data_IF_964780809421
#
_entry.id   IF_964780809421
#
_cell.length_a   1.000
_cell.length_b   1.000
_cell.length_c   1.000
_cell.angle_alpha   90.00
_cell.angle_beta   90.00
_cell.angle_gamma   90.00
#
_symmetry.space_group_name_H-M   'P 1'
#
loop_
_entity.id
_entity.type
_entity.pdbx_description
1 polymer ?
#
# COMPACT_ATOMS: atom_id res chain seq x y z
N UNK A 1 -7.73 -16.12 5.47
CA UNK A 1 -8.34 -16.13 6.37
C UNK A 1 -8.13 -17.18 7.65
N UNK A 2 -8.15 -18.60 7.28
CA UNK A 2 -7.65 -19.39 7.92
C UNK A 2 -6.34 -19.71 8.02
N UNK A 3 -5.56 -18.88 7.41
CA UNK A 3 -3.74 -19.19 7.20
C UNK A 3 -3.66 -18.30 8.43
N UNK A 4 -4.23 -17.15 9.48
CA UNK A 4 -4.19 -16.45 10.17
C UNK A 4 -3.21 -14.97 9.96
N UNK A 5 -3.28 -15.01 8.43
CA UNK A 5 -2.88 -13.66 7.82
C UNK A 5 -3.60 -12.34 8.22
N UNK A 6 -2.57 -11.40 8.60
CA UNK A 6 -2.92 -10.67 9.26
C UNK A 6 -3.80 -9.30 8.61
N UNK A 7 -3.31 -9.07 7.41
CA UNK A 7 -3.85 -8.47 6.25
C UNK A 7 -3.87 -9.27 5.01
N UNK A 8 -5.08 -8.98 4.16
CA UNK A 8 -5.78 -9.56 3.11
C UNK A 8 -5.87 -8.60 2.61
N UNK A 9 -5.19 -8.70 1.00
CA UNK A 9 -5.76 -7.51 -0.21
C UNK A 9 -6.77 -8.35 -1.00
N UNK A 10 -7.87 -7.58 -1.25
CA UNK A 10 -8.92 -8.04 -2.11
C UNK A 10 -8.47 -7.53 -3.28
N UNK A 11 -7.97 -6.83 -3.76
CA UNK A 11 -8.06 -6.21 -5.25
C UNK A 11 -7.93 -4.77 -5.53
N UNK A 12 -8.37 -4.64 -6.72
CA UNK A 12 -8.10 -2.87 -6.91
C UNK A 12 -9.80 -2.25 -6.51
N UNK A 13 -9.60 -0.61 -6.42
CA UNK A 13 -10.52 0.09 -6.72
C UNK A 13 -10.03 0.89 -7.93
N UNK A 14 -11.00 0.62 -8.85
CA UNK A 14 -10.21 1.63 -10.18
C UNK A 14 -12.01 1.47 -11.10
N UNK A 15 -12.38 3.20 -10.70
CA UNK A 15 -13.45 4.25 -11.20
C UNK A 15 -14.27 4.01 -12.90
N UNK A 16 -12.80 3.65 -13.54
CA UNK A 16 -12.71 3.68 -14.89
C UNK A 16 -13.25 2.54 -15.44
N UNK A 17 -13.40 1.56 -14.31
CA UNK A 17 -14.24 0.09 -14.63
C UNK A 17 -15.36 -0.19 -14.63
N UNK A 18 -16.37 -0.68 -15.60
CA UNK A 18 -17.75 -0.96 -14.96
C UNK A 18 -17.61 -1.78 -13.93
N UNK A 19 -18.20 -2.56 -12.60
CA UNK A 19 -18.81 -3.29 -11.96
C UNK A 19 -18.89 -4.39 -12.47
N UNK A 20 -18.13 -5.02 -12.07
CA UNK A 20 -18.10 -6.87 -12.94
C UNK A 20 -18.07 -8.20 -11.30
N UNK A 21 -18.83 -8.86 -11.17
CA UNK A 21 -19.08 -9.80 -9.94
C UNK A 21 -17.53 -11.02 -10.06
N UNK A 22 -17.40 -11.27 -11.13
CA UNK A 22 -16.30 -11.84 -11.84
C UNK A 22 -14.50 -11.24 -11.62
N UNK A 23 -14.73 -9.98 -11.13
CA UNK A 23 -13.68 -9.43 -11.36
C UNK A 23 -13.07 -8.82 -10.02
N UNK A 24 -11.94 -8.60 -9.53
CA UNK A 24 -11.54 -7.95 -8.14
C UNK A 24 -10.89 -6.38 -8.84
N UNK A 25 -11.59 -5.93 -9.32
CA UNK A 25 -11.25 -4.50 -9.74
C UNK A 25 -12.71 -4.17 -9.18
N UNK A 26 -13.16 -3.45 -8.48
CA UNK A 26 -14.38 -2.74 -8.21
C UNK A 26 -14.19 -1.31 -8.58
N UNK A 27 -15.09 -0.22 -8.85
CA UNK A 27 -15.37 0.90 -9.63
C UNK A 27 -15.46 1.98 -7.71
N UNK A 28 -16.06 1.42 -6.76
CA UNK A 28 -16.47 1.91 -5.57
C UNK A 28 -16.56 1.22 -4.29
N UNK A 29 -16.72 1.73 -3.17
CA UNK A 29 -16.29 0.76 -1.81
C UNK A 29 -18.01 0.08 -2.00
N UNK A 30 -19.11 0.14 -2.47
CA UNK A 30 -20.25 -0.66 -2.47
C UNK A 30 -20.01 -1.63 -2.74
N UNK A 31 -19.38 -1.73 -4.12
CA UNK A 31 -19.04 -2.68 -4.90
C UNK A 31 -18.28 -4.00 -4.43
N UNK A 32 -17.44 -3.18 -3.79
CA UNK A 32 -16.84 -4.45 -2.14
C UNK A 32 -17.51 -5.30 -1.51
N UNK A 33 -18.55 -4.66 -1.09
CA UNK A 33 -19.17 -4.91 -0.15
C UNK A 33 -20.18 -5.43 -0.80
N UNK A 34 -20.51 -5.56 -2.18
CA UNK A 34 -21.36 -6.59 -2.62
C UNK A 34 -20.57 -8.05 -2.98
N UNK A 35 -19.13 -8.18 -3.33
CA UNK A 35 -18.34 -9.39 -3.66
C UNK A 35 -18.30 -9.72 -2.40
N UNK A 36 -17.74 -8.68 -1.20
CA UNK A 36 -17.05 -9.43 -0.59
C UNK A 36 -17.48 -9.28 1.18
N UNK A 37 -18.79 -8.61 1.36
CA UNK A 37 -19.71 -8.03 2.83
C UNK A 37 -20.32 -9.34 3.84
N UNK A 38 -20.19 -10.82 2.33
CA UNK A 38 -20.67 -11.49 3.06
C UNK A 38 -19.58 -12.42 4.00
N UNK A 39 -17.84 -12.59 3.55
CA UNK A 39 -16.77 -13.44 3.86
C UNK A 39 -16.26 -13.08 5.78
N UNK A 40 -16.57 -14.09 6.48
CA UNK A 40 -16.47 -14.43 8.15
C UNK A 40 -14.92 -13.91 7.57
N UNK A 41 -14.19 -12.46 7.74
CA UNK A 41 -12.71 -11.78 7.46
C UNK A 41 -12.23 -12.09 9.53
N UNK A 42 -12.79 -12.69 9.96
CA UNK A 42 -12.01 -12.64 11.51
C UNK A 42 -11.28 -11.70 11.75
N UNK A 43 -9.97 -11.65 12.37
CA UNK A 43 -9.67 -10.89 12.55
C UNK A 43 -8.52 -9.99 12.18
N UNK A 44 -8.72 -10.53 10.41
CA UNK A 44 -7.98 -10.25 9.42
C UNK A 44 -8.39 -8.48 9.16
N UNK A 45 -7.57 -7.75 8.74
CA UNK A 45 -7.57 -6.29 8.28
C UNK A 45 -7.73 -6.54 6.77
N UNK A 46 -8.85 -6.04 6.40
CA UNK A 46 -8.84 -6.38 4.63
C UNK A 46 -8.63 -5.09 4.17
N UNK A 47 -7.80 -4.86 3.28
CA UNK A 47 -7.30 -3.97 2.60
C UNK A 47 -7.33 -4.08 0.84
N UNK A 48 -7.70 -2.80 0.04
CA UNK A 48 -8.06 -2.48 -0.89
C UNK A 48 -6.53 -2.05 -1.35
N UNK A 49 -6.96 -1.83 -3.33
CA UNK A 49 -5.16 -1.00 -3.64
C UNK A 49 -5.75 -0.17 -4.39
N UNK A 50 -5.08 1.19 -4.32
CA UNK A 50 -5.67 1.96 -5.75
C UNK A 50 -4.25 2.44 -5.99
N UNK A 51 -4.10 2.33 -7.42
CA UNK A 51 -3.33 2.88 -8.27
C UNK A 51 -3.50 4.70 -8.27
N UNK A 52 -2.84 5.65 -7.63
CA UNK A 52 -3.00 7.12 -7.82
C UNK A 52 -3.96 7.65 -8.92
N UNK A 53 -4.42 8.37 -8.93
CA UNK A 53 -5.59 8.24 -9.73
C UNK A 53 -6.67 7.91 -10.65
N UNK A 54 -6.96 6.41 -10.44
CA UNK A 54 -7.40 5.43 -11.04
C UNK A 54 -8.98 5.44 -10.08
N UNK A 55 -8.76 6.02 -9.00
CA UNK A 55 -10.07 5.88 -8.21
C UNK A 55 -10.51 7.22 -7.19
N UNK A 56 -11.58 8.06 -7.29
CA UNK A 56 -11.36 9.35 -7.18
C UNK A 56 -12.09 9.07 -5.57
N UNK A 57 -12.16 9.72 -4.73
CA UNK A 57 -12.64 10.08 -3.32
C UNK A 57 -13.65 9.93 -3.27
N UNK A 58 -14.67 10.55 -3.68
CA UNK A 58 -15.98 10.37 -4.05
C UNK A 58 -16.97 9.17 -4.23
N UNK A 59 -15.86 8.21 -4.57
CA UNK A 59 -16.62 6.76 -4.89
C UNK A 59 -15.97 5.98 -3.52
N UNK A 60 -15.59 6.03 -2.65
CA UNK A 60 -14.94 5.89 -1.18
C UNK A 60 -15.41 6.61 -0.30
N UNK A 61 -16.22 5.26 0.32
CA UNK A 61 -17.19 5.96 1.42
C UNK A 61 -16.12 5.93 2.84
N UNK A 62 -16.93 6.38 3.59
CA UNK A 62 -16.14 6.56 5.17
C UNK A 62 -15.81 4.89 5.34
N UNK A 63 -14.73 4.73 6.18
CA UNK A 63 -14.40 3.23 6.51
C UNK A 63 -15.12 2.72 7.86
N UNK A 64 -16.15 3.60 8.36
CA UNK A 64 -17.21 2.98 9.82
C UNK A 64 -18.20 2.31 8.52
N UNK A 65 -18.35 3.13 7.19
CA UNK A 65 -19.46 2.50 6.01
C UNK A 65 -19.37 1.64 4.66
N UNK A 66 -18.09 1.26 5.23
CA UNK A 66 -17.15 0.15 4.07
C UNK A 66 -16.47 -1.11 5.17
N UNK A 67 -16.24 -2.17 4.02
CA UNK A 67 -16.03 -3.53 4.30
C UNK A 67 -14.48 -3.57 4.53
N UNK A 68 -13.64 -2.32 3.45
CA UNK A 68 -12.49 -2.35 4.15
C UNK A 68 -11.88 -1.57 5.26
N UNK A 69 -10.79 -1.66 5.90
CA UNK A 69 -10.05 -1.77 7.17
C UNK A 69 -9.02 0.06 6.64
N UNK A 70 -8.72 -0.66 5.06
CA UNK A 70 -7.23 0.00 4.56
C UNK A 70 -7.58 0.56 3.21
N UNK A 71 -6.48 0.96 3.14
CA UNK A 71 -6.58 1.54 1.44
C UNK A 71 -4.32 1.47 1.12
N UNK A 72 -4.14 0.57 0.03
CA UNK A 72 -3.36 0.56 -0.08
C UNK A 72 -2.76 1.42 -1.50
N UNK A 73 -1.91 2.92 -1.69
CA UNK A 73 -1.95 3.53 -2.73
C UNK A 73 -0.83 3.63 -3.36
N UNK A 74 -0.67 2.80 -4.60
CA UNK A 74 0.46 2.60 -5.25
C UNK A 74 0.93 3.50 -6.62
N UNK A 75 1.59 4.40 -6.30
CA UNK A 75 2.35 5.95 -6.95
C UNK A 75 3.51 5.88 -7.55
N UNK A 76 3.83 6.46 -8.69
CA UNK A 76 5.17 7.02 -9.33
C UNK A 76 6.12 7.60 -8.47
N UNK A 77 7.17 8.12 -8.52
CA UNK A 77 8.06 8.38 -7.67
C UNK A 77 7.31 9.98 -7.80
N UNK A 78 7.27 10.46 -8.96
CA UNK A 78 6.81 12.38 -9.78
C UNK A 78 5.57 12.10 -9.04
N UNK A 79 4.95 11.26 -8.57
CA UNK A 79 3.12 11.65 -8.59
C UNK A 79 3.46 11.61 -7.16
N UNK A 80 4.80 11.49 -5.92
CA UNK A 80 4.81 11.17 -4.60
C UNK A 80 3.68 12.20 -3.76
N UNK A 81 4.34 13.26 -4.08
CA UNK A 81 3.32 15.09 -3.28
C UNK A 81 2.23 14.74 -3.34
N UNK A 82 1.16 14.86 -4.82
CA UNK A 82 -0.24 14.64 -4.72
C UNK A 82 -0.70 12.99 -4.20
N UNK A 83 -0.28 11.61 -4.13
CA UNK A 83 -0.08 11.13 -3.85
C UNK A 83 -0.25 10.89 -2.17
N UNK A 84 0.98 11.61 -1.73
CA UNK A 84 0.80 11.28 -0.37
C UNK A 84 -0.70 12.40 0.26
N UNK A 85 -0.79 13.47 -0.60
CA UNK A 85 -1.90 14.19 -0.37
C UNK A 85 -2.89 13.57 -0.35
N UNK A 86 -3.47 12.71 -1.06
CA UNK A 86 -4.67 11.82 -1.32
C UNK A 86 -4.59 10.78 -0.28
N UNK A 87 -3.48 10.07 -0.17
CA UNK A 87 -3.37 9.09 1.59
C UNK A 87 -4.02 10.27 2.50
N UNK A 88 -3.61 11.21 2.53
CA UNK A 88 -4.03 12.29 3.80
C UNK A 88 -5.46 12.24 3.80
N UNK A 89 -6.19 12.49 2.53
CA UNK A 89 -7.91 12.69 2.72
C UNK A 89 -8.49 11.23 3.06
N UNK A 90 -7.81 10.05 2.22
CA UNK A 90 -8.13 8.73 2.73
C UNK A 90 -8.59 8.37 4.40
N UNK A 91 -7.10 8.66 5.29
CA UNK A 91 -6.74 8.80 6.63
C UNK A 91 -8.09 9.84 6.82
N UNK A 92 -8.45 10.98 6.33
CA UNK A 92 -9.41 11.64 6.98
C UNK A 92 -10.98 10.51 7.39
N UNK A 93 -11.49 9.71 5.99
CA UNK A 93 -12.44 8.85 5.86
C UNK A 93 -11.69 7.97 6.38
N UNK A 94 -11.28 7.90 7.86
CA UNK A 94 -10.94 6.51 8.68
C UNK A 94 -9.95 5.08 8.11
N UNK A 95 -9.70 5.39 7.29
CA UNK A 95 -8.97 4.37 6.44
C UNK A 95 -7.63 4.22 6.88
N UNK A 96 -6.91 3.30 7.71
CA UNK A 96 -4.94 2.63 7.57
C UNK A 96 -4.83 2.85 6.19
N UNK A 97 -3.93 3.82 5.92
CA UNK A 97 -2.94 3.97 4.53
C UNK A 97 -1.87 3.45 4.63
N UNK A 98 -1.88 2.58 3.28
CA UNK A 98 -0.19 2.32 3.27
C UNK A 98 -0.26 2.76 1.79
N UNK A 99 1.28 3.71 1.86
CA UNK A 99 1.74 4.43 0.82
C UNK A 99 2.81 3.28 0.19
N UNK A 100 2.70 2.74 -1.30
CA UNK A 100 3.12 1.56 -1.71
C UNK A 100 4.13 2.70 -2.75
N UNK A 101 5.69 2.32 -2.47
CA UNK A 101 6.33 3.40 -3.28
C UNK A 101 6.64 2.30 -4.34
N UNK A 102 6.25 2.62 -5.76
CA UNK A 102 6.68 1.80 -6.96
C UNK A 102 8.08 1.96 -7.61
N UNK A 103 8.64 1.15 -8.06
CA UNK A 103 9.79 1.25 -8.62
C UNK A 103 11.22 1.88 -7.44
N UNK A 104 10.74 1.55 -6.16
CA UNK A 104 11.87 1.94 -5.58
C UNK A 104 13.04 2.32 -5.63
N UNK A 105 13.52 1.36 -6.33
CA UNK A 105 15.34 0.94 -7.02
C UNK A 105 15.34 2.42 -7.95
N UNK A 106 14.67 2.91 -8.42
CA UNK A 106 14.61 4.42 -9.40
C UNK A 106 15.12 5.39 -8.56
N UNK A 107 14.52 5.45 -7.36
CA UNK A 107 14.64 6.82 -6.29
C UNK A 107 16.27 7.34 -5.94
N UNK A 108 16.59 8.39 -5.92
CA UNK A 108 18.12 8.77 -5.26
C UNK A 108 17.82 9.24 -4.06
N UNK A 109 18.70 9.25 -3.27
CA UNK A 109 18.54 9.12 -1.81
C UNK A 109 17.80 10.97 -1.55
N UNK A 110 18.21 11.91 -2.22
CA UNK A 110 17.40 13.24 -2.02
C UNK A 110 16.14 12.92 -2.21
N UNK A 111 15.91 12.34 -3.43
CA UNK A 111 13.97 12.06 -3.23
C UNK A 111 13.43 11.07 -2.59
N UNK A 112 14.16 9.78 -2.17
CA UNK A 112 13.64 9.20 -0.92
C UNK A 112 13.55 10.17 0.32
N UNK A 113 14.37 11.26 0.86
CA UNK A 113 14.40 11.76 1.53
C UNK A 113 12.99 13.32 1.54
N UNK A 114 12.62 13.63 0.49
CA UNK A 114 11.55 14.23 0.50
C UNK A 114 10.45 13.38 0.71
N UNK A 115 10.83 12.18 0.29
CA UNK A 115 9.48 11.59 0.13
C UNK A 115 8.83 10.85 1.66
N UNK A 116 10.17 10.91 2.32
CA UNK A 116 10.17 10.13 3.84
C UNK A 116 9.31 11.60 4.69
N UNK A 117 9.84 12.97 4.75
CA UNK A 117 9.90 14.72 4.96
C UNK A 117 8.10 14.25 4.19
N UNK A 118 7.35 13.74 3.54
CA UNK A 118 6.10 13.85 3.24
C UNK A 118 5.32 12.87 3.97
N UNK A 119 5.72 12.11 3.81
CA UNK A 119 5.47 10.82 4.37
C UNK A 119 5.16 11.04 6.10
N UNK A 120 5.86 11.84 6.96
CA UNK A 120 6.29 12.08 7.78
C UNK A 120 4.89 13.32 8.60
N UNK A 121 5.08 14.04 7.10
CA UNK A 121 3.60 14.84 7.68
C UNK A 121 2.66 14.47 7.52
N UNK A 122 1.86 13.25 7.23
CA UNK A 122 0.77 12.64 6.55
C UNK A 122 0.57 11.35 7.60
N UNK A 123 1.40 10.84 8.01
CA UNK A 123 1.69 9.31 8.64
C UNK A 123 0.77 8.43 8.19
N UNK A 124 1.16 7.99 7.43
CA UNK A 124 0.44 6.46 6.77
C UNK A 124 0.58 5.42 7.94
N UNK A 125 -0.12 4.74 7.61
CA UNK A 125 -0.21 3.35 8.57
C UNK A 125 1.27 2.77 8.35
N UNK A 126 1.28 2.58 7.37
CA UNK A 126 3.09 2.37 6.65
C UNK A 126 3.16 2.87 5.85
N UNK A 127 4.86 3.13 5.33
CA UNK A 127 5.27 2.96 3.84
C UNK A 127 5.99 2.00 3.60
N UNK A 128 5.65 1.66 2.44
CA UNK A 128 6.28 0.23 1.42
C UNK A 128 7.22 -0.01 0.71
N UNK A 129 8.00 -0.43 0.38
CA UNK A 129 9.27 -0.05 -0.46
C UNK A 129 8.88 -1.36 -1.39
N UNK A 130 8.47 -1.48 -2.58
CA UNK A 130 8.05 -1.84 -4.03
C UNK A 130 9.23 -2.28 -4.91
N UNK A 131 9.40 -3.21 -4.89
CA UNK A 131 10.18 -3.57 -5.87
C UNK A 131 9.88 -4.35 -6.87
N UNK A 132 9.01 -3.41 -7.94
CA UNK A 132 8.35 -3.25 -9.04
C UNK A 132 8.91 -4.53 -10.10
N UNK A 133 10.16 -4.53 -10.43
CA UNK A 133 10.78 -4.94 -11.54
C UNK A 133 11.19 -6.40 -10.83
N UNK A 134 10.86 -6.85 -9.15
CA UNK A 134 11.90 -7.85 -8.70
C UNK A 134 13.40 -8.36 -9.57
N UNK A 135 13.82 -7.46 -9.39
CA UNK A 135 15.29 -7.07 -9.17
C UNK A 135 16.09 -6.22 -8.31
N UNK A 136 15.51 -6.48 -7.22
CA UNK A 136 16.49 -5.64 -5.67
C UNK A 136 16.92 -7.22 -5.06
N UNK A 137 18.42 -7.02 -4.93
CA UNK A 137 19.32 -7.41 -4.50
C UNK A 137 19.10 -6.99 -2.54
N UNK A 138 20.04 -8.06 -2.09
CA UNK A 138 20.07 -7.05 -0.64
C UNK A 138 20.46 -6.12 0.01
N UNK A 139 21.25 -5.39 -1.10
CA UNK A 139 22.73 -4.23 -0.37
C UNK A 139 21.46 -3.59 -0.58
N UNK A 140 20.78 -3.32 -2.09
CA UNK A 140 19.36 -2.37 -2.33
C UNK A 140 18.12 -2.12 -1.33
N UNK A 141 17.81 -3.27 -1.03
CA UNK A 141 17.23 -3.58 0.44
C UNK A 141 17.74 -3.25 1.58
N UNK A 142 18.19 -3.00 1.85
CA UNK A 142 19.33 -2.68 3.29
C UNK A 142 19.61 -1.23 2.95
N UNK A 143 19.85 -0.80 2.24
CA UNK A 143 20.03 0.88 1.92
C UNK A 143 18.54 1.41 1.82
N UNK A 144 17.48 1.43 1.45
CA UNK A 144 15.94 1.76 1.29
C UNK A 144 15.89 1.28 2.89
N UNK A 145 15.63 0.34 3.27
CA UNK A 145 15.14 -0.21 4.46
C UNK A 145 15.99 0.83 5.54
N UNK A 146 17.27 0.88 5.72
CA UNK A 146 18.22 1.56 6.45
C UNK A 146 17.73 3.38 6.44
N UNK A 147 17.48 4.03 5.22
CA UNK A 147 17.16 5.31 4.79
C UNK A 147 15.60 5.19 5.89
N UNK A 148 14.84 4.67 5.45
CA UNK A 148 12.95 4.36 6.57
C UNK A 148 13.05 4.14 7.74
N UNK A 149 13.94 3.27 8.22
CA UNK A 149 14.02 3.55 9.52
C UNK A 149 15.00 4.65 10.05
N UNK A 150 15.55 4.96 9.73
CA UNK A 150 16.28 6.04 10.46
C UNK A 150 15.58 7.03 10.27
N UNK A 151 14.74 7.66 9.63
CA UNK A 151 14.01 9.14 8.74
C UNK A 151 12.58 8.47 8.80
N UNK A 152 11.66 8.01 9.05
CA UNK A 152 10.39 7.58 9.14
C UNK A 152 10.16 8.03 10.65
N UNK A 153 8.95 8.57 11.00
CA UNK A 153 8.17 8.66 12.44
C UNK A 153 8.26 7.32 13.05
N UNK A 154 8.60 7.22 13.86
CA UNK A 154 8.45 5.85 14.58
C UNK A 154 6.73 4.77 15.16
N UNK A 155 5.73 6.01 14.78
CA UNK A 155 4.84 5.02 14.33
C UNK A 155 4.15 4.95 12.71
N UNK A 156 4.84 4.70 11.85
CA UNK A 156 4.85 4.76 10.73
C UNK A 156 5.33 3.07 10.24
N UNK A 157 5.09 2.56 10.08
CA UNK A 157 5.37 1.06 9.92
C UNK A 157 5.88 0.79 8.37
N UNK A 158 7.08 0.12 8.42
CA UNK A 158 7.84 0.03 6.93
C UNK A 158 7.29 -1.24 6.42
N UNK A 159 7.24 -1.09 5.01
CA UNK A 159 6.77 -2.84 4.38
C UNK A 159 7.61 -2.86 3.24
N UNK A 160 7.80 -4.40 2.55
CA UNK A 160 8.38 -4.71 1.91
C UNK A 160 6.98 -5.13 0.67
N UNK A 161 7.09 -5.15 -0.32
CA UNK A 161 6.67 -5.70 -1.55
C UNK A 161 7.56 -6.53 -2.35
N UNK A 162 7.85 -7.53 -2.48
CA UNK A 162 8.79 -8.33 -3.75
C UNK A 162 8.39 -8.68 -4.51
N UNK A 163 8.31 -8.46 -5.88
CA UNK A 163 8.08 -9.50 -7.06
C UNK A 163 9.71 -10.36 -7.20
N UNK A 164 9.51 -11.37 -7.75
CA UNK A 164 10.29 -12.69 -8.21
C UNK A 164 11.32 -12.79 -9.67
N UNK A 165 11.49 -11.74 -9.98
CA UNK A 165 11.97 -11.91 -11.72
C UNK A 165 13.28 -12.56 -11.41
N UNK A 166 14.14 -12.07 -10.49
CA UNK A 166 15.63 -12.80 -10.05
C UNK A 166 15.66 -13.61 -9.07
N UNK A 167 14.16 -13.84 -8.75
CA UNK A 167 14.37 -15.36 -7.74
C UNK A 167 14.56 -14.77 -6.13
N UNK A 168 14.84 -13.49 -6.00
CA UNK A 168 15.31 -13.14 -4.59
C UNK A 168 14.36 -12.51 -3.89
N UNK A 169 12.82 -12.36 -4.54
CA UNK A 169 11.80 -12.07 -3.80
C UNK A 169 11.37 -12.65 -2.37
N UNK A 170 11.44 -14.10 -2.30
CA UNK A 170 11.64 -15.02 -1.22
C UNK A 170 12.71 -14.23 -0.07
N UNK A 171 13.63 -14.08 -0.26
CA UNK A 171 14.68 -14.43 0.29
C UNK A 171 14.62 -12.80 0.91
N UNK A 172 14.51 -11.84 0.12
CA UNK A 172 14.39 -10.54 0.59
C UNK A 172 12.80 -10.40 1.56
N UNK A 173 12.04 -10.92 1.31
CA UNK A 173 10.88 -10.83 1.98
C UNK A 173 11.10 -11.85 3.79
N UNK A 174 12.10 -12.72 3.67
CA UNK A 174 12.76 -13.61 4.91
C UNK A 174 13.56 -12.05 5.81
N UNK A 175 14.58 -11.88 4.85
CA UNK A 175 15.31 -10.59 5.16
C UNK A 175 14.86 -9.28 5.82
N UNK A 176 13.67 -9.22 5.78
CA UNK A 176 12.69 -8.05 5.84
C UNK A 176 12.18 -8.31 7.17
N UNK A 177 11.81 -9.26 7.06
CA UNK A 177 10.62 -10.27 8.79
C UNK A 177 11.95 -10.47 9.28
N UNK A 178 13.12 -10.36 9.19
CA UNK A 178 14.26 -10.48 10.44
C UNK A 178 14.29 -9.27 11.10
N UNK A 179 14.32 -8.21 10.66
CA UNK A 179 15.06 -6.51 10.71
C UNK A 179 14.05 -6.14 12.02
N UNK A 180 13.38 -6.86 12.76
CA UNK A 180 12.36 -6.88 14.12
C UNK A 180 13.38 -5.97 14.81
#
# INVERSE_FOLDING_TARGET
VDANIDIIEIGFLDDRRPFDINRSIMPDTDSVEKIYGGLDRKQAMVVGMIDYGTCKLENIKPCSESFLDGIRVIFKKHLRKDALAYCAELKKLGYKVFAQLVSVTTYEDDEMMDLIRLANEVKPYAVSMVDTYGLMHQENLKHYFDLLNEHLAPEIGIGYHGHNNFQMGYANCIEMASQK
#
